data_IF_190411604398
#
_entry.id   IF_190411604398
#
_cell.length_a   1.000
_cell.length_b   1.000
_cell.length_c   1.000
_cell.angle_alpha   90.00
_cell.angle_beta   90.00
_cell.angle_gamma   90.00
#
_symmetry.space_group_name_H-M   'P 1'
#
loop_
_entity.id
_entity.type
_entity.pdbx_description
1 polymer ?
#
# COMPACT_ATOMS: atom_id res chain seq x y z
N UNK A 1 7.43 9.92 31.87
CA UNK A 1 7.83 9.95 29.99
C UNK A 1 8.03 9.54 29.01
N UNK A 2 9.22 8.02 30.10
CA UNK A 2 9.21 6.99 29.51
C UNK A 2 8.60 6.17 28.52
N UNK A 3 8.04 5.96 29.12
CA UNK A 3 6.71 4.50 28.90
C UNK A 3 6.11 4.62 27.60
N UNK A 4 5.93 5.88 27.04
CA UNK A 4 5.28 5.59 25.87
C UNK A 4 6.14 5.62 24.57
N UNK A 5 7.44 6.46 24.80
CA UNK A 5 8.32 5.87 23.77
C UNK A 5 9.12 4.50 24.01
N UNK A 6 8.93 3.84 24.77
CA UNK A 6 9.67 2.39 24.85
C UNK A 6 8.30 1.92 24.08
N UNK A 7 7.19 1.69 24.09
CA UNK A 7 5.86 1.31 23.80
C UNK A 7 6.12 1.52 21.95
N UNK A 8 6.39 2.44 21.56
CA UNK A 8 6.76 3.50 20.04
C UNK A 8 7.66 2.22 19.50
N UNK A 9 9.11 2.47 20.39
CA UNK A 9 10.33 1.97 19.96
C UNK A 9 9.95 0.21 19.98
N UNK A 10 9.26 -0.36 20.64
CA UNK A 10 8.93 -1.70 20.53
C UNK A 10 7.72 -2.03 19.88
N UNK A 11 6.74 -1.21 19.07
CA UNK A 11 5.95 -1.41 18.13
C UNK A 11 7.03 -1.88 16.67
N UNK A 12 7.93 -0.63 16.86
CA UNK A 12 8.91 -0.49 15.74
C UNK A 12 9.50 -1.96 15.86
N UNK A 13 10.08 -2.37 16.56
CA UNK A 13 10.71 -3.61 16.48
C UNK A 13 9.93 -4.64 16.19
N UNK A 14 8.28 -4.72 16.36
CA UNK A 14 7.55 -5.93 16.22
C UNK A 14 7.41 -5.45 14.96
N UNK A 15 6.81 -4.48 14.53
CA UNK A 15 6.88 -4.31 12.85
C UNK A 15 7.77 -4.66 12.03
N UNK A 16 9.29 -4.31 12.23
CA UNK A 16 10.07 -4.38 11.29
C UNK A 16 10.56 -6.22 11.23
N UNK A 17 10.28 -6.84 13.05
CA UNK A 17 10.28 -8.09 12.67
C UNK A 17 8.96 -9.12 12.15
N UNK A 18 8.39 -8.47 11.87
CA UNK A 18 7.14 -9.00 11.25
C UNK A 18 7.51 -9.34 9.42
N UNK A 19 7.71 -8.14 8.97
CA UNK A 19 8.09 -7.70 7.39
C UNK A 19 9.63 -9.14 7.10
N UNK A 20 10.80 -8.69 8.25
CA UNK A 20 11.74 -9.51 8.12
C UNK A 20 11.56 -11.09 7.92
N UNK A 21 10.26 -11.92 9.04
CA UNK A 21 9.76 -13.14 9.30
C UNK A 21 9.06 -13.13 7.78
N UNK A 22 7.92 -12.13 7.35
CA UNK A 22 7.64 -12.49 5.92
C UNK A 22 8.36 -12.69 4.91
N UNK A 23 9.59 -12.05 4.26
CA UNK A 23 10.74 -12.07 3.91
C UNK A 23 11.37 -13.49 4.13
N UNK A 24 11.68 -13.84 5.42
CA UNK A 24 11.97 -15.27 5.20
C UNK A 24 11.25 -16.15 4.79
N UNK A 25 10.09 -16.08 5.33
CA UNK A 25 9.20 -17.55 4.78
C UNK A 25 8.88 -17.09 3.58
N UNK A 26 8.67 -16.49 2.49
CA UNK A 26 8.58 -16.12 1.38
C UNK A 26 9.30 -16.74 0.49
N UNK A 27 10.47 -16.02 0.80
CA UNK A 27 12.28 -17.15 0.50
C UNK A 27 11.85 -18.73 0.47
N UNK A 28 11.64 -19.23 1.92
CA UNK A 28 11.93 -20.13 2.15
C UNK A 28 10.44 -21.12 1.15
N UNK A 29 9.66 -20.92 1.18
CA UNK A 29 8.86 -20.98 0.13
C UNK A 29 8.90 -20.96 -1.21
N UNK A 30 9.21 -19.68 -1.72
CA UNK A 30 9.82 -19.56 -2.79
C UNK A 30 11.43 -21.25 -3.26
N UNK A 31 11.83 -21.21 -2.73
CA UNK A 31 12.97 -22.34 -2.37
C UNK A 31 12.15 -23.52 -2.40
N UNK A 32 11.21 -23.80 -2.54
CA UNK A 32 10.46 -25.07 -1.41
C UNK A 32 10.91 -25.83 -0.38
N UNK A 33 11.42 -25.06 0.43
CA UNK A 33 11.82 -25.59 1.27
C UNK A 33 11.11 -26.02 2.46
N UNK A 34 9.75 -24.87 2.45
CA UNK A 34 8.06 -25.12 3.01
C UNK A 34 6.93 -25.32 1.88
N UNK A 35 6.30 -26.50 2.34
CA UNK A 35 5.27 -27.28 2.14
C UNK A 35 3.77 -26.32 2.82
N UNK A 36 3.92 -25.49 3.31
CA UNK A 36 2.53 -25.12 3.70
C UNK A 36 2.30 -24.03 2.93
N UNK A 37 0.41 -23.78 3.27
CA UNK A 37 0.21 -22.76 2.33
C UNK A 37 0.44 -21.55 2.39
N UNK A 38 -0.16 -20.65 0.88
CA UNK A 38 0.38 -19.25 0.92
C UNK A 38 -0.11 -18.43 1.94
N UNK A 39 -1.23 -19.03 2.43
CA UNK A 39 -1.98 -18.46 3.77
C UNK A 39 -1.24 -17.86 5.09
N UNK A 40 0.08 -18.82 5.45
CA UNK A 40 0.63 -18.85 6.63
C UNK A 40 1.69 -17.85 5.93
N UNK A 41 2.49 -18.19 4.67
CA UNK A 41 3.99 -16.95 4.73
C UNK A 41 3.06 -15.69 4.61
N UNK A 42 1.54 -15.08 4.17
CA UNK A 42 1.17 -13.82 4.32
C UNK A 42 0.31 -13.60 5.57
N UNK A 43 0.57 -14.78 6.93
CA UNK A 43 0.07 -14.19 8.31
C UNK A 43 1.09 -13.20 8.70
N UNK A 44 2.41 -12.97 8.76
CA UNK A 44 3.47 -12.04 9.19
C UNK A 44 3.25 -10.77 8.95
N UNK A 45 3.09 -10.46 7.61
CA UNK A 45 2.26 -9.54 6.75
C UNK A 45 0.96 -8.95 7.10
N UNK A 46 0.11 -9.50 7.44
CA UNK A 46 -1.22 -8.89 7.71
C UNK A 46 -1.66 -8.79 9.33
N UNK A 47 -0.28 -9.10 10.58
CA UNK A 47 0.05 -9.01 11.49
C UNK A 47 0.67 -7.61 11.36
N UNK A 48 1.79 -7.72 10.79
CA UNK A 48 2.31 -5.83 10.73
C UNK A 48 1.32 -4.99 10.24
N UNK A 49 0.35 -4.97 9.30
CA UNK A 49 -1.08 -4.20 9.03
C UNK A 49 -1.49 -4.07 10.05
N UNK A 50 -2.09 -4.80 10.80
CA UNK A 50 -2.71 -4.58 12.30
C UNK A 50 -1.96 -3.46 13.45
N UNK A 51 -0.06 -3.90 13.42
CA UNK A 51 1.05 -3.42 14.33
C UNK A 51 0.37 -2.03 14.20
N UNK A 52 0.85 -1.70 12.52
CA UNK A 52 0.71 -0.62 12.60
C UNK A 52 -0.61 0.53 12.59
N UNK A 53 -1.63 -0.22 12.35
CA UNK A 53 -3.03 0.15 12.41
C UNK A 53 -3.46 1.31 13.65
N UNK A 54 -2.81 -0.26 14.45
CA UNK A 54 -3.08 -0.05 16.32
C UNK A 54 -2.30 0.78 16.58
N UNK A 55 -0.97 1.66 16.22
CA UNK A 55 -0.40 2.45 16.42
C UNK A 55 -0.86 3.81 16.15
N UNK A 56 -1.17 3.74 14.91
CA UNK A 56 -1.84 5.38 14.17
C UNK A 56 -3.61 5.41 15.56
N UNK A 57 -3.93 4.27 16.00
CA UNK A 57 -5.24 4.86 16.19
C UNK A 57 -5.32 4.90 17.84
N UNK A 58 -3.56 4.61 18.36
CA UNK A 58 -3.78 4.21 19.82
C UNK A 58 -3.06 6.22 20.23
N UNK A 59 -2.84 6.29 19.07
CA UNK A 59 -2.30 8.01 19.34
C UNK A 59 -3.47 8.91 19.59
N UNK A 60 -3.55 9.51 20.99
CA UNK A 60 -4.01 10.79 20.67
C UNK A 60 -4.06 11.67 19.56
N UNK A 61 -4.66 12.02 18.77
CA UNK A 61 -4.74 12.68 17.61
C UNK A 61 -4.25 14.07 17.97
N UNK A 62 -2.77 14.00 17.33
CA UNK A 62 -1.48 15.17 17.37
C UNK A 62 -2.44 16.37 17.37
N UNK A 63 -3.04 17.20 18.44
CA UNK A 63 -3.20 18.61 18.16
C UNK A 63 -2.86 19.36 17.19
N UNK A 64 -3.23 19.36 15.72
CA UNK A 64 -2.50 19.84 14.57
C UNK A 64 -2.84 21.26 14.95
N UNK A 65 -1.53 22.18 14.17
CA UNK A 65 -1.00 23.38 14.70
C UNK A 65 -1.78 24.12 13.40
N UNK A 66 -3.26 24.64 13.51
CA UNK A 66 -4.19 25.59 12.60
C UNK A 66 -5.18 24.59 10.92
N UNK A 67 -6.19 24.63 11.08
CA UNK A 67 -7.24 24.82 9.79
C UNK A 67 -6.90 23.94 8.65
N UNK A 68 -5.97 22.51 8.55
CA UNK A 68 -6.50 22.05 7.64
C UNK A 68 -6.67 20.69 8.21
N UNK A 69 -8.51 20.15 8.20
CA UNK A 69 -9.28 19.50 8.89
C UNK A 69 -9.71 18.07 8.13
N UNK A 70 -8.15 17.62 7.10
CA UNK A 70 -8.33 16.46 6.37
C UNK A 70 -7.07 15.18 6.89
N UNK A 71 -7.33 14.37 7.44
CA UNK A 71 -6.13 13.50 7.14
C UNK A 71 -6.49 12.71 5.97
N UNK A 72 -5.32 12.50 5.20
CA UNK A 72 -5.45 12.77 3.99
C UNK A 72 -6.49 11.12 3.52
N UNK A 73 -7.18 11.37 2.50
CA UNK A 73 -8.00 10.03 2.28
C UNK A 73 -7.31 8.93 1.72
N UNK A 74 -6.29 9.26 1.13
CA UNK A 74 -5.33 7.94 0.41
C UNK A 74 -4.57 7.20 1.92
N UNK A 75 -4.01 8.28 2.94
CA UNK A 75 -3.84 7.35 4.01
C UNK A 75 -4.78 6.17 5.09
N UNK A 76 -6.30 6.84 4.99
CA UNK A 76 -7.31 6.33 5.44
C UNK A 76 -7.56 4.49 4.70
N UNK A 77 -7.46 4.89 3.56
CA UNK A 77 -7.80 3.98 2.30
C UNK A 77 -6.67 2.79 1.86
N UNK A 78 -5.34 3.27 2.25
CA UNK A 78 -4.00 2.53 1.76
C UNK A 78 -3.88 1.36 2.60
N UNK A 79 -4.27 0.66 3.59
CA UNK A 79 -4.44 -0.20 4.24
C UNK A 79 -5.36 -0.73 4.26
N UNK A 80 -6.74 -0.79 4.22
CA UNK A 80 -7.37 -1.61 3.71
C UNK A 80 -7.09 -2.22 2.16
N UNK A 81 -6.71 -1.51 0.99
CA UNK A 81 -6.32 -1.50 -0.05
C UNK A 81 -5.23 -2.49 -0.64
N UNK A 82 -4.20 -2.34 0.37
CA UNK A 82 -2.74 -3.13 0.64
C UNK A 82 -3.45 -4.57 0.59
N UNK A 83 -4.26 -4.81 1.98
CA UNK A 83 -4.88 -5.85 2.22
C UNK A 83 -5.39 -6.92 1.39
N UNK A 84 -6.48 -5.79 0.63
CA UNK A 84 -7.25 -6.99 -0.18
C UNK A 84 -6.33 -7.07 -1.99
N UNK A 85 -5.24 -6.37 -1.73
CA UNK A 85 -3.97 -6.77 -2.81
C UNK A 85 -3.19 -7.58 -2.37
N UNK A 86 -3.03 -8.11 -1.17
CA UNK A 86 -2.49 -9.37 -0.21
C UNK A 86 -3.02 -9.94 -0.50
N UNK A 87 -4.90 -10.35 -0.16
CA UNK A 87 -5.33 -11.84 0.04
C UNK A 87 -5.74 -12.12 -1.66
N UNK A 88 -5.82 -11.04 -2.72
CA UNK A 88 -6.19 -11.52 -3.78
C UNK A 88 -5.02 -12.44 -4.27
N UNK A 89 -3.67 -11.86 -3.62
CA UNK A 89 -2.25 -12.47 -4.17
C UNK A 89 -2.80 -13.74 -3.86
N UNK A 90 -2.98 -13.98 -2.26
CA UNK A 90 -2.75 -15.13 -1.76
C UNK A 90 -3.60 -16.40 -2.00
N UNK A 91 -4.81 -15.56 -2.59
CA UNK A 91 -5.52 -16.42 -3.57
C UNK A 91 -5.42 -16.85 -4.79
N UNK A 92 -4.33 -16.04 -5.33
CA UNK A 92 -4.26 -16.42 -6.95
C UNK A 92 -3.09 -17.40 -6.84
N UNK A 93 -1.89 -17.28 -5.28
CA UNK A 93 -0.75 -18.44 -5.42
C UNK A 93 -1.50 -19.08 -5.02
N UNK A 94 -2.44 -19.57 -3.85
CA UNK A 94 -2.90 -20.68 -3.62
C UNK A 94 -4.10 -22.04 -4.40
N UNK A 95 -5.12 -20.69 -5.34
CA UNK A 95 -5.65 -21.61 -6.01
C UNK A 95 -5.66 -21.73 -7.33
N UNK A 96 -4.04 -22.19 -7.60
CA UNK A 96 -3.59 -22.74 -9.20
C UNK A 96 -3.88 -21.61 -10.42
N UNK A 97 -4.00 -20.26 -9.91
CA UNK A 97 -4.33 -18.95 -11.34
C UNK A 97 -5.65 -18.67 -11.63
N UNK A 98 -6.71 -19.26 -10.12
CA UNK A 98 -8.09 -18.76 -10.85
C UNK A 98 -8.26 -17.24 -10.57
N UNK A 99 -7.64 -16.62 -10.04
CA UNK A 99 -7.57 -15.01 -10.58
C UNK A 99 -6.89 -14.63 -10.85
N UNK A 100 -7.15 -14.06 -12.58
CA UNK A 100 -6.22 -13.32 -13.08
C UNK A 100 -5.35 -11.98 -12.25
N UNK A 101 -3.91 -12.37 -12.70
CA UNK A 101 -3.11 -11.23 -11.99
C UNK A 101 -3.98 -9.44 -12.30
N UNK A 102 -4.33 -9.57 -13.72
CA UNK A 102 -5.16 -8.21 -13.55
C UNK A 102 -6.11 -7.88 -12.56
N UNK A 103 -6.84 -8.68 -12.10
CA UNK A 103 -7.91 -8.88 -11.06
C UNK A 103 -7.16 -8.19 -9.63
N UNK A 104 -6.07 -8.86 -9.49
CA UNK A 104 -4.94 -9.11 -8.33
C UNK A 104 -4.39 -7.34 -7.94
N UNK A 105 -4.06 -7.03 -9.39
CA UNK A 105 -3.49 -5.55 -9.22
C UNK A 105 -4.65 -4.54 -9.15
N UNK A 106 -5.70 -4.68 -9.04
CA UNK A 106 -6.55 -3.99 -9.41
C UNK A 106 -7.18 -2.50 -8.05
N UNK A 107 -6.57 -3.24 -6.56
CA UNK A 107 -6.96 -2.47 -5.69
C UNK A 107 -5.37 -1.47 -5.22
N UNK A 108 -4.33 -1.99 -5.95
CA UNK A 108 -3.14 -1.08 -6.28
C UNK A 108 -3.38 0.23 -7.15
N UNK A 109 -4.08 -0.13 -8.46
CA UNK A 109 -4.52 1.13 -9.34
C UNK A 109 -5.56 1.53 -8.54
N UNK A 110 -6.64 1.36 -7.74
CA UNK A 110 -7.50 1.92 -7.13
C UNK A 110 -6.36 2.88 -5.68
N UNK A 111 -5.54 2.71 -4.81
CA UNK A 111 -5.00 3.33 -4.51
C UNK A 111 -3.65 4.17 -5.22
N UNK A 112 -3.35 3.94 -6.17
CA UNK A 112 -3.02 5.10 -6.75
C UNK A 112 -3.73 6.13 -7.41
N UNK A 113 -4.67 5.40 -7.68
CA UNK A 113 -5.76 6.45 -8.28
C UNK A 113 -6.13 7.66 -7.00
N UNK A 114 -6.07 7.08 -5.61
CA UNK A 114 -6.40 8.03 -4.68
C UNK A 114 -5.46 8.80 -4.51
N UNK A 115 -4.38 8.32 -4.31
CA UNK A 115 -2.99 9.70 -4.16
C UNK A 115 -2.80 10.42 -5.01
N UNK A 116 -2.69 10.12 -6.30
CA UNK A 116 -3.44 10.72 -7.62
C UNK A 116 -4.14 12.06 -7.16
N UNK A 117 -5.48 11.49 -6.80
CA UNK A 117 -6.61 12.25 -6.45
C UNK A 117 -6.53 13.38 -5.10
N UNK A 118 -5.99 12.85 -4.29
CA UNK A 118 -5.30 13.74 -2.94
C UNK A 118 -4.29 14.54 -3.49
N UNK A 119 -3.30 14.28 -4.07
CA UNK A 119 -2.36 14.89 -4.56
C UNK A 119 -2.47 16.41 -5.78
N UNK A 120 -3.23 15.94 -6.85
CA UNK A 120 -4.03 17.31 -7.27
C UNK A 120 -5.14 17.59 -6.11
N UNK A 121 -6.13 17.27 -5.58
CA UNK A 121 -6.84 18.44 -4.34
C UNK A 121 -5.82 19.04 -3.60
N UNK A 122 -4.66 18.57 -3.10
CA UNK A 122 -3.35 19.04 -2.36
C UNK A 122 -2.59 20.26 -3.52
N UNK A 123 -2.77 20.11 -5.07
CA UNK A 123 -2.10 21.00 -5.57
C UNK A 123 -3.03 22.00 -6.04
N UNK A 124 -4.31 22.16 -5.88
CA UNK A 124 -5.44 23.20 -6.07
C UNK A 124 -5.54 23.72 -5.02
N UNK A 125 -5.00 25.46 -5.11
CA UNK A 125 -5.06 26.35 -4.24
C UNK A 125 -6.55 27.37 -4.14
N UNK A 126 -7.22 27.55 -3.41
CA UNK A 126 -8.00 28.49 -3.60
C UNK A 126 -7.18 30.27 -3.31
N UNK A 127 -6.71 30.58 -4.32
CA UNK A 127 -6.11 31.85 -4.25
C UNK A 127 -4.64 32.24 -4.52
N UNK A 128 -4.42 32.27 -5.31
CA UNK A 128 -2.90 33.63 -5.11
C UNK A 128 -1.86 33.13 -5.19
N UNK A 129 -1.26 32.17 -5.16
CA UNK A 129 0.56 31.12 -4.89
C UNK A 129 0.34 30.64 -6.19
N UNK A 130 1.12 30.74 -7.30
CA UNK A 130 1.45 30.02 -8.54
C UNK A 130 2.04 28.84 -8.03
N UNK A 131 1.36 27.67 -8.90
CA UNK A 131 2.42 26.09 -8.62
C UNK A 131 3.39 26.54 -8.58
N UNK A 132 3.93 25.87 -7.43
CA UNK A 132 5.08 25.35 -7.38
C UNK A 132 5.68 24.35 -8.61
N UNK A 133 6.82 24.56 -9.51
CA UNK A 133 6.86 23.26 -10.47
C UNK A 133 7.48 22.08 -9.29
N UNK A 134 8.14 22.39 -8.28
CA UNK A 134 7.67 20.95 -7.31
C UNK A 134 7.16 19.94 -7.24
N UNK A 135 5.92 20.52 -6.67
CA UNK A 135 4.54 19.59 -7.02
C UNK A 135 4.27 19.02 -8.07
N UNK A 136 4.41 19.74 -9.44
CA UNK A 136 4.12 19.05 -10.81
C UNK A 136 5.09 17.45 -10.54
N UNK A 137 6.34 18.17 -10.55
CA UNK A 137 6.96 16.67 -10.41
C UNK A 137 6.99 15.43 -9.22
N UNK A 138 6.32 15.62 -8.43
CA UNK A 138 6.11 14.93 -7.37
C UNK A 138 4.87 14.10 -7.77
N UNK A 139 3.79 14.56 -8.63
CA UNK A 139 2.52 14.03 -8.87
C UNK A 139 3.12 13.52 -9.98
N UNK A 140 3.95 13.68 -11.03
CA UNK A 140 4.40 13.33 -12.49
C UNK A 140 4.31 11.75 -12.42
N UNK A 141 5.11 10.98 -10.99
CA UNK A 141 5.76 9.35 -11.50
C UNK A 141 4.15 9.17 -11.20
N UNK A 142 3.56 9.40 -10.30
CA UNK A 142 2.27 8.38 -9.58
C UNK A 142 1.04 8.87 -11.01
N UNK A 143 1.23 9.76 -11.98
CA UNK A 143 0.29 9.52 -13.19
C UNK A 143 0.90 8.79 -13.93
N UNK A 144 1.96 8.61 -14.38
CA UNK A 144 2.51 7.78 -15.18
C UNK A 144 2.36 6.10 -14.90
N UNK A 145 2.79 5.43 -13.95
CA UNK A 145 2.15 4.19 -13.83
C UNK A 145 0.96 4.13 -13.90
N UNK A 146 0.35 4.54 -13.48
CA UNK A 146 -1.58 4.73 -13.29
C UNK A 146 -2.19 4.53 -15.12
N UNK A 147 -1.49 5.13 -15.65
CA UNK A 147 -1.31 5.36 -17.49
C UNK A 147 -0.74 3.82 -17.91
N UNK A 148 0.49 3.83 -17.30
CA UNK A 148 0.87 2.44 -17.76
C UNK A 148 0.31 1.20 -17.46
N UNK A 149 -0.63 0.96 -16.22
CA UNK A 149 -1.19 0.28 -15.60
C UNK A 149 -2.52 -0.51 -16.73
N UNK A 150 -2.89 0.81 -16.87
CA UNK A 150 -4.37 1.05 -17.95
C UNK A 150 -4.17 0.42 -18.84
N UNK A 151 -3.01 1.14 -19.82
CA UNK A 151 -2.77 0.84 -21.09
C UNK A 151 -2.33 -0.92 -20.77
N UNK A 152 -1.47 -1.51 -19.62
CA UNK A 152 -1.37 -2.79 -19.80
C UNK A 152 -2.80 -3.70 -19.86
N UNK A 153 -3.56 -3.00 -18.90
CA UNK A 153 -5.45 -3.55 -18.88
C UNK A 153 -6.15 -3.73 -19.91
N UNK A 154 -6.30 -2.47 -20.37
CA UNK A 154 -7.11 -1.94 -21.70
C UNK A 154 -7.02 -2.57 -23.43
N UNK A 155 -5.37 -2.56 -23.59
CA UNK A 155 -4.39 -3.24 -24.53
C UNK A 155 -3.71 -4.59 -24.18
N UNK A 156 -4.13 -5.04 -24.05
CA UNK A 156 -3.33 -6.53 -23.83
C UNK A 156 -2.62 -6.93 -24.87
N UNK A 157 -1.00 -6.68 -25.18
CA UNK A 157 -0.28 -6.56 -26.36
C UNK A 157 -0.67 -8.18 -26.54
N UNK A 158 -1.22 -8.26 -27.83
CA UNK A 158 -1.19 -9.78 -28.44
C UNK A 158 0.03 -10.45 -28.92
N UNK A 159 1.15 -10.98 -28.09
CA UNK A 159 1.87 -11.31 -28.28
C UNK A 159 1.94 -12.76 -29.38
N UNK A 160 0.90 -12.90 -29.98
CA UNK A 160 0.38 -13.85 -31.32
C UNK A 160 0.64 -13.31 -32.30
N UNK A 161 1.18 -12.40 -32.80
CA UNK A 161 1.88 -11.27 -34.10
C UNK A 161 2.82 -11.15 -34.20
N UNK A 162 3.80 -12.15 -33.49
CA UNK A 162 5.40 -12.40 -34.03
C UNK A 162 5.67 -13.60 -34.27
#
# INVERSE_FOLDING_TARGET
MGGRKILKSLQAVVAHGLLFCFTLLLVLKLDRAIHNSWWVVFVPLWLFHVVVARGRFSLPAPSMPHDRHWAPFHAVMATPLLVAFELLLCIHLDSAYAVSLKIVFFPLLALEIAILVDNVRALMPGDEESMSDEAIWETLPSGVMCLEFICFVLYPIDVKAI
#
